data_IF_873146245198
#
_entry.id   IF_873146245198
#
_cell.length_a   1.000
_cell.length_b   1.000
_cell.length_c   1.000
_cell.angle_alpha   90.00
_cell.angle_beta   90.00
_cell.angle_gamma   90.00
#
_symmetry.space_group_name_H-M   'P 1'
#
loop_
_entity.id
_entity.type
_entity.pdbx_description
1 polymer ?
#
# COMPACT_ATOMS: atom_id res chain seq x y z
N UNK A 1 -27.10 7.60 -12.24
CA UNK A 1 -26.62 7.36 -10.62
C UNK A 1 -25.82 8.96 -10.71
N UNK A 2 -26.09 8.90 -8.91
CA UNK A 2 -25.35 10.36 -8.58
C UNK A 2 -24.61 10.01 -7.54
N UNK A 3 -23.30 10.31 -7.61
CA UNK A 3 -21.99 10.03 -6.22
C UNK A 3 -22.61 11.38 -5.28
N UNK A 4 -22.12 11.16 -4.01
CA UNK A 4 -22.95 12.35 -2.92
C UNK A 4 -21.70 13.52 -3.34
N UNK A 5 -21.46 14.04 -2.75
CA UNK A 5 -20.52 15.28 -2.43
C UNK A 5 -19.61 15.22 -1.46
N UNK A 6 -20.32 14.29 -0.28
CA UNK A 6 -19.16 13.51 0.56
C UNK A 6 -18.27 12.58 0.61
N UNK A 7 -19.30 11.39 -0.60
CA UNK A 7 -18.13 9.98 -0.92
C UNK A 7 -17.08 10.63 -2.05
N UNK A 8 -17.39 11.94 -2.76
CA UNK A 8 -16.87 12.57 -4.00
C UNK A 8 -15.39 13.11 -3.29
N UNK A 9 -15.56 13.84 -1.55
CA UNK A 9 -14.62 14.56 -1.24
C UNK A 9 -13.74 13.39 -0.52
N UNK A 10 -14.48 12.28 -0.13
CA UNK A 10 -14.15 11.13 0.80
C UNK A 10 -12.87 10.29 -0.32
N UNK A 11 -13.25 10.27 -1.45
CA UNK A 11 -12.62 9.43 -2.46
C UNK A 11 -11.32 10.12 -2.82
N UNK A 12 -11.37 11.86 -2.98
CA UNK A 12 -10.50 12.49 -3.37
C UNK A 12 -9.10 12.48 -2.61
N UNK A 13 -9.83 12.76 -0.52
CA UNK A 13 -9.06 12.66 -0.29
C UNK A 13 -7.98 11.01 0.31
N UNK A 14 -8.60 10.29 0.00
CA UNK A 14 -7.89 8.65 0.59
C UNK A 14 -7.11 8.29 -0.46
N UNK A 15 -7.56 8.85 -1.90
CA UNK A 15 -6.83 8.42 -3.13
C UNK A 15 -5.56 9.19 -3.08
N UNK A 16 -5.55 10.98 -2.51
CA UNK A 16 -4.82 11.66 -2.58
C UNK A 16 -3.19 10.66 -1.51
N UNK A 17 -4.15 10.44 -0.29
CA UNK A 17 -3.28 9.61 0.96
C UNK A 17 -2.44 8.49 0.44
N UNK A 18 -3.45 7.92 -0.62
CA UNK A 18 -2.32 6.38 -1.20
C UNK A 18 -1.66 7.08 -2.63
N UNK A 19 -2.13 8.20 -2.98
CA UNK A 19 -0.49 8.45 -4.39
C UNK A 19 0.48 8.91 -3.14
N UNK A 20 0.34 9.64 -2.24
CA UNK A 20 1.74 9.87 -0.99
C UNK A 20 2.21 8.93 -0.78
N UNK A 21 1.94 8.19 -0.41
CA UNK A 21 2.54 7.07 0.48
C UNK A 21 3.14 5.74 -0.35
N UNK A 22 2.59 5.85 -1.30
CA UNK A 22 3.37 5.02 -2.83
C UNK A 22 4.31 5.68 -3.22
N UNK A 23 4.23 7.07 -3.20
CA UNK A 23 5.41 8.28 -3.82
C UNK A 23 6.62 7.67 -2.72
N UNK A 24 6.35 8.19 -1.58
CA UNK A 24 7.69 7.66 -0.28
C UNK A 24 7.87 6.22 -0.56
N UNK A 25 6.97 5.38 -0.55
CA UNK A 25 7.77 4.25 -0.89
C UNK A 25 8.65 4.28 -2.06
N UNK A 26 7.91 4.43 -3.06
CA UNK A 26 9.13 4.59 -4.44
C UNK A 26 10.09 5.21 -4.84
N UNK A 27 10.13 6.32 -3.99
CA UNK A 27 11.23 7.57 -4.03
C UNK A 27 11.87 7.71 -2.66
N UNK A 28 11.81 7.12 -1.63
CA UNK A 28 11.77 7.41 -0.22
C UNK A 28 12.34 6.19 0.35
N UNK A 29 12.03 5.17 0.28
CA UNK A 29 12.30 3.55 0.46
C UNK A 29 11.45 3.39 1.75
N UNK A 30 10.11 3.94 1.60
CA UNK A 30 8.96 3.91 2.32
C UNK A 30 9.36 4.25 4.35
N UNK A 31 10.23 5.05 3.95
CA UNK A 31 10.88 5.95 5.56
C UNK A 31 9.00 6.28 6.21
N UNK A 32 8.46 6.82 5.68
CA UNK A 32 7.50 7.94 6.07
C UNK A 32 6.28 6.44 5.68
N UNK A 33 6.27 5.46 5.43
CA UNK A 33 5.08 4.60 5.02
C UNK A 33 4.33 4.07 6.68
N UNK A 34 5.19 3.89 7.93
CA UNK A 34 4.54 3.06 8.64
C UNK A 34 3.35 3.98 9.49
N UNK A 35 3.70 6.01 9.13
CA UNK A 35 2.75 6.35 9.67
C UNK A 35 1.62 7.05 9.42
N UNK A 36 1.29 5.73 7.99
CA UNK A 36 -0.10 6.14 7.44
C UNK A 36 -0.85 5.05 7.92
N UNK A 37 -0.77 4.08 8.73
CA UNK A 37 -1.38 3.15 9.53
C UNK A 37 -1.43 4.15 11.06
N UNK A 38 -2.53 2.88 11.38
CA UNK A 38 -2.90 3.02 13.14
C UNK A 38 -1.31 1.99 13.75
N UNK A 39 -1.09 2.30 15.03
CA UNK A 39 0.15 1.41 15.69
C UNK A 39 -0.64 0.00 15.93
N UNK A 40 -1.77 -0.73 15.34
CA UNK A 40 -1.94 -2.00 15.47
C UNK A 40 -2.40 -2.42 14.17
N UNK A 41 -2.33 -1.11 13.03
CA UNK A 41 -2.22 -1.72 11.54
C UNK A 41 -1.65 -2.99 11.21
N UNK A 42 -2.45 -2.93 10.29
CA UNK A 42 -1.71 -4.36 9.14
C UNK A 42 -1.64 -4.37 7.86
N UNK A 43 -0.31 -4.74 7.72
CA UNK A 43 -0.15 -4.96 6.61
C UNK A 43 -0.21 -6.35 5.75
N UNK A 44 -1.25 -7.18 4.93
CA UNK A 44 -1.53 -8.21 4.77
C UNK A 44 -1.37 -8.67 3.20
N UNK A 45 0.22 -9.22 3.19
CA UNK A 45 -0.03 -10.16 2.04
C UNK A 45 0.18 -11.30 1.83
N UNK A 46 0.05 -12.47 0.83
CA UNK A 46 -0.54 -13.38 0.52
C UNK A 46 0.82 -14.12 0.92
N UNK A 47 2.25 -13.73 1.21
CA UNK A 47 3.27 -14.33 1.34
C UNK A 47 3.61 -14.00 2.92
N UNK A 48 3.54 -13.08 3.24
CA UNK A 48 4.07 -12.67 4.96
C UNK A 48 3.19 -11.59 5.15
N UNK A 49 2.43 -11.25 6.48
CA UNK A 49 1.68 -9.94 6.80
C UNK A 49 2.50 -9.51 8.21
N UNK A 50 2.67 -7.88 8.09
CA UNK A 50 3.20 -7.50 9.38
C UNK A 50 2.10 -6.77 10.04
N UNK A 51 1.83 -6.84 11.42
CA UNK A 51 0.68 -6.84 12.15
C UNK A 51 1.39 -5.70 13.05
N UNK A 52 0.97 -4.80 13.00
CA UNK A 52 1.60 -3.37 13.59
C UNK A 52 2.11 -2.68 12.89
N UNK A 53 2.21 -1.17 13.07
CA UNK A 53 3.17 -0.48 12.49
C UNK A 53 4.50 -0.36 12.60
N UNK A 54 5.00 -1.27 13.98
CA UNK A 54 6.61 -1.62 13.74
C UNK A 54 6.67 -2.02 13.50
N UNK A 55 6.32 -3.76 13.07
CA UNK A 55 6.13 -4.60 11.90
C UNK A 55 6.57 -4.17 10.63
N UNK A 56 5.66 -3.13 10.32
CA UNK A 56 5.88 -2.24 8.84
C UNK A 56 6.76 -1.78 8.46
N UNK A 57 7.51 -0.96 9.73
CA UNK A 57 8.34 -0.11 9.80
C UNK A 57 10.04 -0.49 9.28
N UNK A 58 9.55 -2.54 10.30
CA UNK A 58 11.20 -3.11 10.07
C UNK A 58 10.99 -3.74 8.44
N UNK A 59 9.67 -3.56 8.16
CA UNK A 59 9.55 -4.51 6.59
C UNK A 59 10.01 -3.41 5.74
N UNK A 60 9.96 -2.13 5.25
CA UNK A 60 10.30 -1.11 4.71
C UNK A 60 11.53 -0.93 5.30
N UNK A 61 12.48 -1.14 6.35
CA UNK A 61 13.84 -0.49 6.73
C UNK A 61 14.37 -2.07 6.18
N UNK A 62 13.97 -3.24 6.39
CA UNK A 62 14.45 -4.32 5.66
C UNK A 62 14.77 -4.28 3.83
N UNK A 63 13.74 -3.54 3.22
CA UNK A 63 13.47 -3.42 1.92
C UNK A 63 14.88 -2.27 1.54
N UNK A 64 14.72 -0.85 2.25
CA UNK A 64 16.24 -0.14 2.47
C UNK A 64 17.06 -0.76 2.38
N UNK A 65 17.57 -1.64 3.70
CA UNK A 65 18.78 -2.37 3.73
C UNK A 65 18.96 -3.24 2.64
N UNK A 66 18.21 -3.85 1.95
CA UNK A 66 18.49 -5.24 0.78
C UNK A 66 19.24 -4.65 -0.18
N UNK A 67 19.34 -3.38 -0.47
CA UNK A 67 20.73 -2.44 -1.38
C UNK A 67 19.44 -1.65 -2.76
N UNK A 68 19.65 -2.28 -3.85
CA UNK A 68 19.51 -1.16 -4.60
C UNK A 68 18.39 -1.55 -5.34
N UNK A 69 17.35 -1.41 -5.41
CA UNK A 69 16.08 -1.91 -6.49
C UNK A 69 14.75 -0.65 -6.65
N UNK A 70 14.14 -0.80 -7.78
CA UNK A 70 13.89 0.17 -8.88
C UNK A 70 12.51 0.01 -8.50
N UNK A 71 11.16 0.51 -8.13
CA UNK A 71 9.79 -0.20 -8.08
C UNK A 71 9.33 0.75 -8.38
N UNK A 72 8.27 0.53 -8.64
CA UNK A 72 7.23 1.79 -9.00
C UNK A 72 5.48 1.07 -9.00
N UNK A 73 4.71 1.56 -7.59
CA UNK A 73 3.47 0.92 -7.57
C UNK A 73 2.36 1.93 -8.20
N UNK A 74 1.95 1.22 -9.30
CA UNK A 74 0.66 1.61 -9.69
C UNK A 74 -0.53 2.07 -9.21
N UNK A 75 -1.12 2.77 -9.16
CA UNK A 75 -2.94 2.85 -8.51
C UNK A 75 -3.68 3.19 -9.46
N UNK A 76 -4.78 1.84 -9.81
CA UNK A 76 -5.89 2.05 -11.20
C UNK A 76 -6.96 1.72 -10.17
N UNK A 77 -8.52 2.22 -10.75
CA UNK A 77 -9.43 1.76 -10.55
C UNK A 77 -9.86 2.36 -9.18
N UNK A 78 -9.26 2.92 -8.18
CA UNK A 78 -9.84 3.36 -7.35
C UNK A 78 -11.23 3.94 -6.75
N UNK A 79 -11.56 3.22 -5.68
CA UNK A 79 -12.91 3.85 -5.51
C UNK A 79 -12.95 3.66 -3.60
N UNK A 80 -13.29 4.55 -2.72
CA UNK A 80 -13.95 4.84 -1.48
C UNK A 80 -15.27 4.82 -1.22
N UNK A 81 -15.83 3.87 -0.18
CA UNK A 81 -17.32 4.05 0.57
C UNK A 81 -16.74 4.54 1.76
N UNK A 82 -17.89 4.95 2.49
CA UNK A 82 -17.85 4.79 4.02
C UNK A 82 -18.40 3.75 4.67
N UNK A 83 -17.84 3.38 5.72
CA UNK A 83 -18.42 1.57 6.39
C UNK A 83 -19.17 2.27 7.54
N UNK A 84 -20.36 2.71 7.20
CA UNK A 84 -21.21 2.79 8.30
C UNK A 84 -21.13 3.71 8.85
N UNK A 85 -20.31 4.58 9.04
CA UNK A 85 -19.89 6.18 9.64
C UNK A 85 -19.02 6.74 8.59
N UNK A 86 -19.62 7.97 9.10
CA UNK A 86 -18.58 9.51 9.04
C UNK A 86 -16.90 9.28 8.92
N UNK A 87 -17.02 8.08 10.01
CA UNK A 87 -15.21 8.06 10.61
C UNK A 87 -14.56 6.79 10.25
N UNK A 88 -15.48 5.85 9.69
CA UNK A 88 -14.47 4.73 8.78
C UNK A 88 -15.16 4.88 7.29
N UNK A 89 -14.32 4.38 6.80
CA UNK A 89 -14.38 4.29 4.92
C UNK A 89 -13.56 2.55 4.75
N UNK A 90 -13.70 2.35 3.67
CA UNK A 90 -13.56 1.15 2.74
C UNK A 90 -12.84 1.43 1.43
N UNK A 91 -11.68 1.50 1.01
CA UNK A 91 -11.23 1.96 -0.12
C UNK A 91 -10.55 0.49 -0.93
N UNK A 92 -10.58 0.41 -2.17
CA UNK A 92 -10.19 -0.60 -2.75
C UNK A 92 -9.63 -0.03 -4.29
N UNK A 93 -8.87 -0.53 -5.10
CA UNK A 93 -7.50 -0.66 -5.80
C UNK A 93 -7.08 -1.49 -6.40
N UNK A 94 -6.59 -1.52 -7.94
CA UNK A 94 -5.78 -2.46 -8.32
C UNK A 94 -4.36 -1.97 -8.38
N UNK A 95 -3.54 -3.00 -7.74
CA UNK A 95 -1.60 -2.19 -7.44
C UNK A 95 -1.42 -3.07 -9.04
N UNK A 96 -0.89 -2.21 -9.54
CA UNK A 96 0.15 -2.75 -10.70
C UNK A 96 1.69 -2.45 -10.46
N UNK A 97 2.54 -3.59 -9.90
CA UNK A 97 4.20 -3.57 -9.41
C UNK A 97 4.69 -3.83 -10.32
N UNK A 98 5.75 -3.29 -10.94
CA UNK A 98 6.92 -3.13 -11.15
C UNK A 98 8.24 -3.00 -10.62
N UNK A 99 8.74 -3.96 -10.60
CA UNK A 99 10.31 -4.04 -9.42
C UNK A 99 11.37 -5.03 -10.68
N UNK A 100 12.53 -3.86 -9.91
CA UNK A 100 13.71 -4.68 -10.54
C UNK A 100 14.96 -4.46 -10.07
N UNK A 101 15.65 -5.40 -9.65
CA UNK A 101 17.11 -5.00 -8.65
C UNK A 101 17.77 -4.19 -9.84
N UNK A 102 18.82 -2.88 -9.01
CA UNK A 102 19.52 -2.01 -9.43
C UNK A 102 18.84 -0.37 -9.91
N UNK A 103 19.44 0.55 -10.53
CA UNK A 103 19.28 1.38 -10.51
C UNK A 103 18.90 2.08 -11.68
N UNK A 104 17.47 2.84 -12.15
CA UNK A 104 17.42 3.49 -13.23
C UNK A 104 18.62 3.68 -14.08
N UNK A 105 18.46 3.62 -15.43
CA UNK A 105 17.23 3.12 -16.24
C UNK A 105 17.60 1.77 -16.63
N UNK A 106 16.49 0.81 -16.07
CA UNK A 106 16.27 -0.49 -16.19
C UNK A 106 15.88 -1.15 -17.69
N UNK A 107 15.55 -2.12 -18.19
CA UNK A 107 15.10 -2.94 -18.90
C UNK A 107 13.56 -2.40 -18.63
N UNK A 108 12.76 -2.17 -19.96
CA UNK A 108 11.02 -2.53 -19.51
C UNK A 108 10.46 -4.10 -19.60
N UNK A 109 9.89 -4.29 -18.60
CA UNK A 109 8.72 -5.27 -18.71
C UNK A 109 7.57 -5.42 -17.95
N UNK A 110 6.74 -6.67 -18.40
CA UNK A 110 5.37 -6.60 -17.81
C UNK A 110 5.43 -6.16 -16.07
N UNK A 111 4.67 -5.96 -15.59
CA UNK A 111 4.12 -5.76 -13.96
C UNK A 111 4.30 -7.32 -13.37
N UNK A 112 5.00 -6.96 -12.78
CA UNK A 112 5.37 -8.32 -11.44
C UNK A 112 4.25 -9.30 -10.89
N UNK A 113 3.70 -8.23 -10.26
CA UNK A 113 1.89 -8.44 -9.61
C UNK A 113 0.46 -7.96 -10.41
N UNK A 114 -0.23 -7.72 -10.26
CA UNK A 114 -1.31 -6.94 -10.24
C UNK A 114 -2.48 -7.73 -9.00
N UNK A 115 -2.34 -6.85 -8.18
CA UNK A 115 -3.31 -7.30 -7.24
C UNK A 115 -4.65 -6.29 -6.76
N UNK A 116 -5.73 -6.77 -6.32
CA UNK A 116 -6.59 -5.73 -5.54
C UNK A 116 -6.10 -5.91 -4.43
N UNK A 117 -6.56 -4.62 -4.08
CA UNK A 117 -5.86 -4.47 -2.54
C UNK A 117 -7.53 -3.72 -2.00
N UNK A 118 -7.56 -4.08 -0.78
CA UNK A 118 -8.75 -3.49 -0.01
C UNK A 118 -7.93 -2.85 1.71
N UNK A 119 -8.52 -1.38 1.51
CA UNK A 119 -7.40 -0.68 2.57
C UNK A 119 -9.26 -0.49 3.47
N UNK A 120 -8.60 -0.95 5.00
CA UNK A 120 -9.98 -0.65 6.31
C UNK A 120 -9.20 0.55 6.50
N UNK A 121 -10.12 1.75 6.80
CA UNK A 121 -9.36 3.12 7.47
C UNK A 121 -10.30 3.68 8.21
N UNK A 122 -9.91 4.23 9.25
CA UNK A 122 -10.81 5.12 10.60
C UNK A 122 -9.72 6.50 10.31
N UNK A 123 -11.05 7.44 10.58
CA UNK A 123 -10.54 8.74 11.14
C UNK A 123 -10.24 9.11 12.03
N UNK A 124 -8.87 9.40 12.40
CA UNK A 124 -8.06 9.54 13.80
C UNK A 124 -7.84 11.48 14.13
N UNK A 125 -7.61 11.75 15.09
CA UNK A 125 -7.24 13.47 15.56
C UNK A 125 -6.30 13.64 14.63
N UNK A 126 -5.46 12.63 14.09
CA UNK A 126 -4.55 12.89 13.09
C UNK A 126 -4.26 12.78 11.44
N UNK A 127 -5.99 12.76 10.93
CA UNK A 127 -6.52 11.85 9.85
C UNK A 127 -6.90 10.59 10.01
N UNK A 128 -7.03 10.26 8.19
CA UNK A 128 -7.56 9.25 8.14
C UNK A 128 -5.93 7.93 8.26
N UNK A 129 -6.23 7.06 8.92
CA UNK A 129 -5.07 5.79 8.94
C UNK A 129 -5.50 4.78 8.51
N UNK A 130 -4.58 3.79 7.89
CA UNK A 130 -4.87 2.21 7.85
C UNK A 130 -4.97 1.58 9.08
N UNK A 131 -6.00 0.90 8.91
CA UNK A 131 -5.95 -0.33 10.09
C UNK A 131 -6.11 -1.59 9.93
N UNK A 132 -5.66 -1.85 8.30
CA UNK A 132 -5.85 -2.86 7.52
C UNK A 132 -5.65 -2.73 6.46
N UNK A 133 -4.60 -2.69 5.32
CA UNK A 133 -4.32 -3.22 3.46
C UNK A 133 -3.97 -4.49 3.91
N UNK A 134 -4.68 -5.42 2.74
CA UNK A 134 -5.03 -6.31 2.51
C UNK A 134 -4.53 -6.51 0.77
N UNK A 135 -3.88 -7.46 0.10
CA UNK A 135 -3.59 -7.81 -0.63
C UNK A 135 -3.45 -8.82 -1.55
N UNK A 136 -4.72 -8.86 -2.37
CA UNK A 136 -5.35 -10.12 -2.98
C UNK A 136 -4.90 -10.22 -4.59
N UNK A 137 -3.33 -11.01 -4.76
CA UNK A 137 -3.24 -11.13 -6.24
C UNK A 137 -3.82 -11.85 -6.85
N UNK A 138 -4.26 -11.17 -7.98
CA UNK A 138 -4.67 -11.73 -9.40
C UNK A 138 -4.09 -12.13 -10.70
N UNK A 139 -2.92 -11.26 -10.64
CA UNK A 139 -1.73 -11.59 -11.56
C UNK A 139 -0.32 -11.91 -10.81
N UNK A 140 0.56 -12.78 -11.58
CA UNK A 140 1.31 -13.00 -10.67
C UNK A 140 2.68 -13.31 -11.95
N UNK A 141 3.89 -12.74 -12.23
CA UNK A 141 4.84 -13.47 -12.78
C UNK A 141 5.90 -12.82 -12.85
N UNK A 142 7.14 -13.13 -14.18
CA UNK A 142 8.24 -12.73 -13.90
C UNK A 142 8.83 -12.64 -12.65
N UNK A 143 9.48 -11.17 -12.39
CA UNK A 143 10.80 -11.96 -10.64
C UNK A 143 9.89 -12.18 -9.72
N UNK A 144 9.98 -13.48 -8.93
CA UNK A 144 9.28 -13.28 -7.11
C UNK A 144 9.18 -12.16 -6.50
N UNK A 145 7.80 -11.79 -6.13
CA UNK A 145 7.74 -10.73 -4.80
C UNK A 145 8.50 -11.50 -3.95
N UNK A 146 9.42 -10.30 -3.12
CA UNK A 146 10.15 -10.24 -2.48
C UNK A 146 9.92 -9.43 -0.62
N UNK A 147 8.52 -10.73 0.15
CA UNK A 147 8.21 -10.30 1.31
C UNK A 147 8.73 -11.21 2.30
N UNK A 148 9.97 -11.00 3.05
CA UNK A 148 10.88 -11.29 4.21
C UNK A 148 9.59 -11.93 5.18
N UNK A 149 9.18 -12.99 5.83
CA UNK A 149 8.83 -13.08 7.06
C UNK A 149 9.62 -13.03 7.62
N UNK A 150 8.88 -11.53 8.47
CA UNK A 150 10.25 -10.83 9.93
C UNK A 150 9.72 -11.61 11.07
N UNK A 151 9.22 -12.78 11.04
CA UNK A 151 9.30 -13.32 12.47
C UNK A 151 9.67 -14.68 12.37
N UNK A 152 10.28 -14.67 13.53
CA UNK A 152 10.67 -15.93 14.36
C UNK A 152 11.87 -15.62 14.73
N UNK A 153 11.86 -14.64 15.81
CA UNK A 153 12.64 -15.15 17.05
C UNK A 153 11.89 -15.37 18.44
#
# INVERSE_FOLDING_TARGET
MNISADRLALTQELHALLIDYWHDVDTNWGRGAPEYYTPDGAFVGPAASYIGREKIRAFYKWREDRGDRTVVHGVQNFRADFDGSPDKATARWFMMLYAADGKPVLPTHPPIQIALVTDRMIKTAEGWKVTERKFDIWFEGGTPATNPKLDEE
#
